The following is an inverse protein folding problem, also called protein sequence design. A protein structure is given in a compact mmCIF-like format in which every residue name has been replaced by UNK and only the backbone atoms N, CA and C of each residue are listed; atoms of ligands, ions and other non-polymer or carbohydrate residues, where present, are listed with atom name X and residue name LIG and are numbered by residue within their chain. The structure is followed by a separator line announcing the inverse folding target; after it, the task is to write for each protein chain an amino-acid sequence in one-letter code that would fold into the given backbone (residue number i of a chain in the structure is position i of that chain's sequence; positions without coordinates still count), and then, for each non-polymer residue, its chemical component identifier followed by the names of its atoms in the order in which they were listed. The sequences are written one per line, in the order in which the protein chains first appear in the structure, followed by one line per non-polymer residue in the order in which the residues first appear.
data_IF_028961354788
#
_entry.id   IF_028961354788
#
_cell.length_a   1.000
_cell.length_b   1.000
_cell.length_c   1.000
_cell.angle_alpha   90.00
_cell.angle_beta   90.00
_cell.angle_gamma   90.00
#
_symmetry.space_group_name_H-M   'P 1'
#
loop_
_entity.id
_entity.type
_entity.pdbx_description
1 polymer ?
#
# COMPACT_ATOMS: atom_id res chain seq x y z
N UNK A 1 -19.16 -17.37 18.60
CA UNK A 1 -18.52 -17.87 17.60
C UNK A 1 -17.39 -16.89 17.18
N UNK A 2 -16.09 -16.65 17.65
CA UNK A 2 -15.32 -17.12 17.35
C UNK A 2 -14.73 -17.72 15.55
N UNK A 3 -13.50 -17.38 15.10
CA UNK A 3 -13.02 -17.68 14.06
C UNK A 3 -13.99 -16.24 12.83
N UNK A 4 -12.51 -15.89 12.13
CA UNK A 4 -12.36 -15.22 11.23
C UNK A 4 -12.39 -13.31 10.78
N UNK A 5 -11.21 -13.06 11.77
CA UNK A 5 -10.31 -11.87 10.38
C UNK A 5 -9.25 -13.39 9.56
N UNK A 6 -10.49 -12.85 8.42
CA UNK A 6 -9.86 -13.28 7.16
C UNK A 6 -9.45 -12.38 6.38
N UNK A 7 -7.79 -11.95 7.08
CA UNK A 7 -7.31 -11.05 6.10
C UNK A 7 -6.55 -11.83 5.06
N UNK A 8 -8.12 -11.76 3.86
CA UNK A 8 -7.74 -12.08 2.72
C UNK A 8 -7.06 -11.21 2.15
N UNK A 9 -5.55 -11.20 1.81
CA UNK A 9 -4.36 -10.72 1.22
C UNK A 9 -4.50 -11.25 0.17
N UNK A 10 -4.69 -11.26 -0.38
CA UNK A 10 -4.31 -12.30 -2.03
C UNK A 10 -3.79 -11.57 -2.38
N UNK A 11 -3.34 -9.96 -2.78
CA UNK A 11 -2.15 -9.16 -3.29
C UNK A 11 -1.13 -9.94 -2.56
N UNK A 12 -0.65 -10.19 -1.00
CA UNK A 12 0.27 -10.01 -0.50
C UNK A 12 0.99 -11.71 -0.31
N UNK A 13 0.19 -12.66 -0.77
CA UNK A 13 0.25 -14.07 -0.79
C UNK A 13 0.51 -14.39 -2.21
N UNK A 14 -0.01 -13.97 -3.17
CA UNK A 14 0.65 -14.15 -4.42
C UNK A 14 1.66 -13.29 -4.81
N UNK A 15 1.81 -11.98 -4.51
CA UNK A 15 2.90 -11.17 -4.96
C UNK A 15 3.50 -10.08 -3.68
N UNK A 16 4.11 -10.91 -2.95
CA UNK A 16 5.14 -10.67 -2.06
C UNK A 16 5.70 -9.67 -2.69
N UNK A 17 5.37 -8.12 -3.21
CA UNK A 17 5.81 -7.70 -4.83
C UNK A 17 7.23 -7.42 -4.45
N UNK A 18 7.87 -6.72 -3.57
CA UNK A 18 8.88 -6.47 -3.78
C UNK A 18 10.38 -7.68 -3.11
N UNK A 19 9.58 -8.77 -2.53
CA UNK A 19 10.41 -9.89 -2.05
C UNK A 19 10.18 -10.42 -3.07
N UNK A 20 8.98 -10.74 -4.28
CA UNK A 20 9.69 -11.69 -5.44
C UNK A 20 10.28 -11.07 -6.64
N UNK A 21 10.08 -9.62 -6.49
CA UNK A 21 10.68 -9.23 -7.55
C UNK A 21 12.39 -9.23 -7.43
N UNK A 22 12.40 -8.83 -5.94
CA UNK A 22 13.79 -8.73 -5.27
C UNK A 22 14.29 -10.74 -5.52
N UNK A 23 13.91 -11.63 -5.40
CA UNK A 23 14.25 -12.90 -5.65
C UNK A 23 14.27 -13.15 -7.34
N UNK A 24 13.19 -12.78 -7.76
CA UNK A 24 13.43 -12.79 -9.39
C UNK A 24 14.81 -11.86 -9.74
N UNK A 25 14.97 -11.36 -9.58
CA UNK A 25 15.73 -10.47 -9.97
C UNK A 25 17.70 -10.73 -8.86
N UNK A 26 17.41 -11.02 -8.32
CA UNK A 26 18.57 -11.81 -7.45
C UNK A 26 18.65 -13.32 -8.46
N UNK A 27 17.92 -14.26 -8.54
CA UNK A 27 18.16 -15.39 -9.25
C UNK A 27 18.82 -14.56 -10.88
N UNK A 28 17.79 -14.19 -11.11
CA UNK A 28 18.23 -13.67 -12.41
C UNK A 28 19.53 -12.78 -12.81
N UNK A 29 20.01 -12.21 -11.72
CA UNK A 29 21.87 -12.01 -11.68
C UNK A 29 22.55 -13.34 -11.40
N UNK A 30 21.98 -14.27 -10.22
CA UNK A 30 23.23 -14.97 -9.62
C UNK A 30 22.97 -16.15 -11.33
N UNK A 31 22.18 -15.90 -12.21
CA UNK A 31 22.23 -16.43 -13.65
C UNK A 31 23.33 -15.88 -14.72
N UNK A 32 23.59 -14.29 -14.14
CA UNK A 32 24.16 -13.76 -14.87
C UNK A 32 23.25 -12.84 -16.02
N UNK A 33 22.62 -12.85 -15.51
CA UNK A 33 21.11 -11.48 -16.35
C UNK A 33 21.41 -10.27 -15.64
N UNK A 34 21.91 -9.09 -15.98
CA UNK A 34 22.14 -7.87 -15.51
C UNK A 34 20.39 -7.35 -15.62
N UNK A 35 20.46 -6.54 -14.46
CA UNK A 35 18.78 -6.03 -14.18
C UNK A 35 18.54 -5.47 -15.21
N UNK A 36 19.48 -4.56 -16.07
CA UNK A 36 18.58 -3.51 -16.86
C UNK A 36 18.39 -4.53 -18.54
N UNK A 37 18.39 -5.73 -18.33
CA UNK A 37 18.34 -6.88 -19.21
C UNK A 37 16.54 -7.91 -18.64
N UNK A 38 16.34 -7.22 -17.70
CA UNK A 38 15.09 -7.89 -16.87
C UNK A 38 13.73 -6.73 -16.85
N UNK A 39 12.49 -7.16 -18.15
CA UNK A 39 11.87 -5.97 -18.17
C UNK A 39 10.84 -6.62 -16.62
N UNK A 40 10.40 -6.12 -16.21
CA UNK A 40 9.00 -5.58 -14.86
C UNK A 40 8.28 -5.08 -15.85
N UNK A 41 7.12 -5.92 -15.74
CA UNK A 41 5.80 -5.45 -16.36
C UNK A 41 4.78 -5.32 -15.01
N UNK A 42 4.59 -4.41 -14.62
CA UNK A 42 3.50 -3.70 -13.44
C UNK A 42 2.04 -3.93 -13.79
N UNK A 43 0.83 -4.96 -13.56
CA UNK A 43 -0.56 -4.83 -14.03
C UNK A 43 -0.91 -3.36 -14.15
N UNK A 44 -0.56 -2.42 -13.01
CA UNK A 44 -0.79 -0.89 -13.09
C UNK A 44 -0.78 -0.28 -14.19
N UNK A 45 0.40 -0.62 -15.35
CA UNK A 45 0.56 -0.06 -16.65
C UNK A 45 0.14 -0.57 -17.33
N UNK A 46 -1.32 -1.99 -17.35
CA UNK A 46 -1.54 -2.70 -18.06
C UNK A 46 -3.29 -2.83 -18.20
N UNK A 47 -3.50 -1.08 -17.22
CA UNK A 47 -5.13 -1.04 -17.11
C UNK A 47 -5.42 -1.85 -15.80
N UNK A 48 -4.95 -2.21 -15.07
CA UNK A 48 -5.53 -3.57 -13.83
C UNK A 48 -5.78 -2.00 -12.62
N UNK A 49 -5.85 -1.33 -12.35
CA UNK A 49 -6.78 0.05 -11.55
C UNK A 49 -7.14 -0.60 -10.13
N UNK A 50 -7.08 -1.96 -9.32
CA UNK A 50 -7.67 -2.25 -8.45
C UNK A 50 -6.33 -1.26 -7.12
N UNK A 51 -7.11 -0.97 -6.15
CA UNK A 51 -6.29 -0.63 -4.91
C UNK A 51 -5.79 -2.12 -3.77
N UNK A 52 -4.66 -1.62 -3.68
CA UNK A 52 -3.87 -2.75 -2.69
C UNK A 52 -3.83 -2.36 -1.08
N UNK A 53 -3.26 -1.63 -0.77
CA UNK A 53 -3.61 -1.74 1.02
C UNK A 53 -4.27 -0.64 1.29
N UNK A 54 -5.18 -1.07 2.17
CA UNK A 54 -5.97 -0.01 2.98
C UNK A 54 -5.99 -0.52 4.31
N UNK A 55 -6.33 0.75 5.16
CA UNK A 55 -6.62 1.19 6.42
C UNK A 55 -8.16 0.94 6.66
N UNK A 56 -8.63 -0.01 7.75
CA UNK A 56 -9.71 -0.46 7.76
C UNK A 56 -10.14 -0.37 9.38
N UNK A 57 -11.33 0.44 9.54
CA UNK A 57 -11.81 0.46 11.32
C UNK A 57 -12.98 -0.01 11.24
N UNK A 58 -12.90 -0.21 12.71
CA UNK A 58 -15.06 -0.21 13.10
C UNK A 58 -15.76 0.70 12.45
N UNK A 59 -17.08 0.57 11.75
CA UNK A 59 -17.79 1.85 12.01
C UNK A 59 -18.26 2.55 13.35
N UNK A 60 -18.56 1.40 14.48
CA UNK A 60 -18.96 1.90 15.44
C UNK A 60 -17.68 2.62 16.35
N UNK A 61 -16.56 2.15 15.98
CA UNK A 61 -15.15 2.79 16.88
C UNK A 61 -15.21 3.89 15.91
N UNK A 62 -15.32 4.14 14.75
CA UNK A 62 -14.97 5.62 13.75
C UNK A 62 -16.10 6.23 14.22
N UNK A 63 -17.04 5.91 14.27
CA UNK A 63 -18.19 7.48 15.11
C UNK A 63 -18.21 7.78 15.90
N UNK A 64 -17.58 6.80 17.28
CA UNK A 64 -17.35 7.07 18.20
C UNK A 64 -15.98 7.67 18.65
N UNK A 65 -15.45 7.76 17.93
CA UNK A 65 -14.04 8.16 17.91
C UNK A 65 -13.11 8.77 17.37
N UNK A 66 -13.76 9.75 16.55
CA UNK A 66 -13.66 10.43 14.83
C UNK A 66 -12.30 10.98 15.09
N UNK A 67 -11.91 11.46 16.31
CA UNK A 67 -10.57 12.57 16.64
C UNK A 67 -9.25 11.65 16.58
N UNK A 68 -9.45 10.29 17.01
CA UNK A 68 -8.76 9.35 17.58
C UNK A 68 -8.33 8.62 15.83
N UNK A 69 -9.38 8.26 14.97
CA UNK A 69 -9.31 8.06 13.73
C UNK A 69 -8.17 8.99 13.06
N UNK A 70 -8.74 10.63 13.06
CA UNK A 70 -8.09 11.34 12.13
C UNK A 70 -6.66 11.09 12.58
N UNK A 71 -6.54 11.18 14.07
CA UNK A 71 -5.19 11.46 14.72
C UNK A 71 -4.23 10.41 14.00
N UNK A 72 -5.00 9.07 14.40
CA UNK A 72 -4.23 7.53 14.03
C UNK A 72 -3.73 7.61 12.69
N UNK A 73 -4.73 8.22 11.42
CA UNK A 73 -3.68 8.45 9.59
C UNK A 73 -2.89 9.55 9.57
N UNK A 74 -3.22 10.67 10.61
CA UNK A 74 -2.26 11.57 10.49
C UNK A 74 -1.06 10.86 10.88
N UNK A 75 -0.93 10.22 11.98
CA UNK A 75 0.46 9.79 12.55
C UNK A 75 1.10 8.56 11.62
N UNK A 76 0.34 7.86 10.80
CA UNK A 76 0.68 7.32 9.76
C UNK A 76 1.36 7.62 8.90
N UNK A 77 0.35 8.94 7.86
CA UNK A 77 0.89 10.02 7.21
C UNK A 77 2.41 10.48 7.45
N UNK A 78 2.76 10.77 8.84
CA UNK A 78 4.09 11.63 9.59
C UNK A 78 4.91 9.91 9.34
N UNK A 79 4.47 9.10 9.68
CA UNK A 79 5.74 7.91 10.07
C UNK A 79 6.11 8.05 8.43
N UNK A 80 5.70 7.72 7.19
CA UNK A 80 5.74 7.83 5.94
C UNK A 80 7.02 9.11 5.24
N UNK A 81 6.52 9.91 5.81
CA UNK A 81 7.62 10.98 5.31
C UNK A 81 8.60 11.24 6.22
N UNK A 82 8.56 10.59 7.17
CA UNK A 82 9.84 10.15 7.95
C UNK A 82 10.74 8.90 7.50
N UNK A 83 9.98 8.35 7.10
CA UNK A 83 10.69 7.09 6.42
C UNK A 83 11.49 7.68 4.83
N UNK A 84 10.64 8.07 4.06
CA UNK A 84 11.15 8.57 3.01
C UNK A 84 12.49 9.42 3.34
N UNK A 85 12.17 10.59 4.07
CA UNK A 85 13.29 11.68 4.40
C UNK A 85 14.55 10.75 4.86
N UNK A 86 14.22 10.07 5.77
CA UNK A 86 15.12 9.14 6.21
C UNK A 86 15.09 7.36 6.48
N UNK A 87 15.78 6.47 5.09
CA UNK A 87 15.46 5.42 5.25
C UNK A 87 16.12 4.91 6.28
N UNK A 88 17.00 5.05 6.54
CA UNK A 88 17.82 4.14 7.53
C UNK A 88 17.58 4.32 8.87
N UNK A 89 17.34 5.43 9.20
CA UNK A 89 16.08 5.60 10.84
C UNK A 89 15.16 4.29 10.53
N UNK A 90 14.49 4.64 9.40
CA UNK A 90 13.01 3.77 9.25
C UNK A 90 13.27 2.14 9.11
N UNK A 91 14.56 1.70 8.53
CA UNK A 91 15.23 0.36 8.93
C UNK A 91 15.61 0.51 10.11
N UNK A 92 16.48 1.05 11.03
CA UNK A 92 16.76 1.10 12.60
C UNK A 92 15.47 0.33 12.99
N UNK A 93 14.31 0.92 13.59
CA UNK A 93 13.44 1.42 13.61
C UNK A 93 12.76 -0.29 13.56
N UNK A 94 13.13 -0.95 12.01
CA UNK A 94 12.19 -2.18 11.84
C UNK A 94 13.39 -3.72 12.30
N UNK A 95 14.54 -2.84 12.08
CA UNK A 95 15.41 -4.04 12.94
C UNK A 95 15.38 -4.29 14.31
N UNK A 96 15.08 -3.24 15.28
CA UNK A 96 14.79 -3.30 16.26
C UNK A 96 13.15 -4.25 16.75
N UNK A 97 12.15 -4.50 15.63
CA UNK A 97 11.31 -5.39 15.32
C UNK A 97 11.72 -6.71 15.04
N UNK A 98 12.56 -6.86 14.06
CA UNK A 98 12.41 -7.95 13.24
C UNK A 98 14.36 -8.29 13.01
N UNK A 99 14.99 -8.49 14.44
CA UNK A 99 16.61 -8.44 14.10
C UNK A 99 17.08 -9.89 13.36
N UNK A 100 16.22 -10.41 12.81
CA UNK A 100 16.88 -11.46 12.52
C UNK A 100 16.88 -10.76 10.57
N UNK A 101 16.58 -9.58 10.35
CA UNK A 101 16.29 -9.29 8.84
C UNK A 101 17.44 -8.99 8.42
N UNK A 102 18.00 -8.79 6.97
CA UNK A 102 19.34 -8.34 6.20
C UNK A 102 18.99 -6.88 6.41
N UNK A 103 19.58 -6.10 7.12
CA UNK A 103 19.49 -4.23 6.90
C UNK A 103 19.29 -3.23 5.45
N UNK A 104 20.40 -4.18 4.92
CA UNK A 104 20.87 -4.00 3.49
C UNK A 104 19.50 -3.95 2.45
N UNK A 105 19.10 -5.06 2.97
CA UNK A 105 17.90 -5.96 2.03
C UNK A 105 16.80 -4.56 2.23
N UNK A 106 16.51 -4.61 3.54
CA UNK A 106 15.08 -4.40 3.82
C UNK A 106 15.31 -2.82 3.54
N UNK A 107 16.80 -1.96 3.61
CA UNK A 107 16.67 -0.51 2.50
C UNK A 107 16.31 -0.79 1.27
N UNK A 108 17.00 -1.76 0.81
CA UNK A 108 16.63 -1.64 -0.59
C UNK A 108 14.77 -2.06 -0.95
N UNK A 109 14.59 -2.84 -0.50
CA UNK A 109 12.90 -3.05 -0.51
C UNK A 109 12.04 -1.91 0.11
N UNK A 110 12.41 -1.14 1.11
CA UNK A 110 12.06 0.32 1.10
C UNK A 110 11.94 1.24 0.15
N UNK A 111 13.12 1.22 -0.14
CA UNK A 111 13.34 2.32 -1.55
C UNK A 111 12.62 1.79 -2.61
N UNK A 112 12.45 0.64 -2.83
CA UNK A 112 11.22 -0.19 -3.80
C UNK A 112 9.69 -0.09 -3.63
N UNK A 113 9.74 0.24 -2.19
CA UNK A 113 8.06 0.18 -1.80
C UNK A 113 7.53 2.14 -2.39
N UNK A 114 8.47 2.63 -1.81
CA UNK A 114 8.32 3.91 -1.72
C UNK A 114 8.20 4.73 -3.46
N UNK A 115 9.36 4.28 -4.05
CA UNK A 115 9.21 4.40 -5.48
C UNK A 115 8.07 4.00 -6.46
N UNK A 116 8.08 2.48 -6.36
CA UNK A 116 6.63 2.10 -6.53
C UNK A 116 5.34 2.01 -6.75
N UNK A 117 5.11 2.02 -5.28
CA UNK A 117 3.88 2.11 -4.86
C UNK A 117 3.27 3.55 -3.28
N UNK A 118 4.21 4.18 -2.87
CA UNK A 118 3.60 4.57 -2.00
C UNK A 118 4.08 6.24 -2.64
N UNK A 119 5.19 7.08 -2.95
CA UNK A 119 5.59 8.12 -4.14
C UNK A 119 5.30 8.17 -4.84
N UNK A 120 3.82 8.08 -5.47
CA UNK A 120 3.73 7.94 -7.27
C UNK A 120 2.76 9.08 -7.29
N UNK A 121 2.61 9.69 -8.55
CA UNK A 121 2.12 11.26 -9.18
C UNK A 121 1.18 11.42 -8.11
N UNK A 122 -0.17 10.42 -8.14
CA UNK A 122 -1.17 10.51 -7.64
C UNK A 122 -0.96 11.00 -6.20
N UNK A 123 -0.47 10.36 -5.35
CA UNK A 123 0.09 10.79 -3.98
C UNK A 123 0.93 12.06 -3.96
N UNK A 124 1.88 12.52 -5.05
CA UNK A 124 2.31 13.76 -5.17
C UNK A 124 1.24 14.71 -5.44
N UNK A 125 0.49 15.11 -6.22
CA UNK A 125 -0.68 15.47 -6.31
C UNK A 125 -1.69 15.89 -5.05
N UNK A 126 -1.77 14.40 -4.65
CA UNK A 126 -3.08 14.70 -3.89
C UNK A 126 -3.24 14.38 -2.78
N UNK A 127 -1.91 13.69 -2.33
CA UNK A 127 -1.71 13.29 -0.50
C UNK A 127 -1.62 11.65 -0.24
N UNK A 128 -1.47 11.03 0.28
CA UNK A 128 -1.58 9.98 0.63
C UNK A 128 -2.72 9.52 1.24
N UNK A 129 -3.71 8.24 1.14
CA UNK A 129 -4.34 7.78 1.47
C UNK A 129 -5.83 8.00 1.08
N UNK A 130 -6.02 9.27 0.05
CA UNK A 130 -7.17 9.34 -0.41
C UNK A 130 -7.90 8.41 -1.85
N UNK A 131 -8.81 8.07 -2.23
CA UNK A 131 -8.61 7.69 -3.58
C UNK A 131 -9.15 8.11 -4.64
N UNK A 132 -8.62 8.11 -5.82
CA UNK A 132 -9.53 8.59 -7.20
C UNK A 132 -10.79 7.83 -7.39
N UNK A 133 -11.75 8.57 -7.74
CA UNK A 133 -13.29 8.21 -7.53
C UNK A 133 -13.27 7.30 -9.22
N UNK A 134 -12.79 7.75 -10.41
CA UNK A 134 -12.43 7.12 -11.54
C UNK A 134 -11.90 5.98 -11.64
N UNK A 135 -10.77 5.89 -10.85
CA UNK A 135 -10.03 4.58 -10.61
C UNK A 135 -10.82 3.74 -9.28
N UNK A 136 -11.43 3.96 -8.62
CA UNK A 136 -12.56 3.20 -7.46
C UNK A 136 -13.23 2.81 -8.36
N UNK A 137 -13.92 3.25 -9.59
CA UNK A 137 -15.42 2.99 -10.30
C UNK A 137 -14.79 1.57 -11.52
N UNK A 138 -13.79 1.89 -11.94
CA UNK A 138 -12.88 1.13 -12.73
C UNK A 138 -12.44 -0.16 -11.73
N UNK A 139 -12.10 -0.12 -11.10
CA UNK A 139 -11.28 -1.00 -10.32
C UNK A 139 -12.56 -2.18 -9.42
N UNK A 140 -14.06 -1.54 -9.07
CA UNK A 140 -15.22 -2.35 -8.73
C UNK A 140 -15.73 -2.54 -10.30
N UNK A 141 -16.00 -1.93 -11.29
CA UNK A 141 -15.89 -2.82 -12.55
C UNK A 141 -14.83 -4.21 -12.70
N UNK A 142 -14.00 -4.08 -12.93
CA UNK A 142 -12.86 -5.14 -13.31
C UNK A 142 -13.63 -6.29 -12.52
N UNK A 143 -13.61 -5.69 -11.01
CA UNK A 143 -14.14 -7.29 -10.03
C UNK A 143 -15.23 -7.77 -10.19
N UNK A 144 -16.34 -6.81 -11.13
CA UNK A 144 -17.59 -7.76 -11.54
C UNK A 144 -17.49 -8.46 -12.64
N UNK A 145 -16.15 -8.49 -13.40
CA UNK A 145 -15.62 -9.15 -14.42
C UNK A 145 -15.22 -10.71 -14.17
N UNK A 146 -14.94 -10.51 -12.93
CA UNK A 146 -14.16 -12.04 -12.35
C UNK A 146 -15.06 -12.37 -11.30
N UNK A 147 -16.07 -11.64 -10.47
CA UNK A 147 -16.79 -12.09 -9.25
C UNK A 147 -17.99 -11.62 -9.34
N UNK A 148 -19.07 -12.45 -8.80
CA UNK A 148 -20.39 -12.12 -8.77
C UNK A 148 -20.56 -11.41 -7.35
N UNK A 149 -21.21 -10.01 -7.22
CA UNK A 149 -21.46 -9.14 -6.26
C UNK A 149 -22.89 -10.39 -5.44
N UNK A 150 -23.09 -10.15 -4.31
CA UNK A 150 -24.28 -10.17 -3.35
C UNK A 150 -24.95 -9.07 -3.37
N UNK A 151 -24.83 -8.08 -3.75
CA UNK A 151 -25.30 -6.86 -3.84
C UNK A 151 -25.14 -5.83 -4.72
N UNK A 152 -25.53 -4.41 -5.22
CA UNK A 152 -24.80 -3.65 -6.00
C UNK A 152 -23.61 -3.15 -5.18
N UNK A 153 -22.58 -3.00 -5.88
CA UNK A 153 -21.54 -2.26 -5.07
C UNK A 153 -21.84 -0.80 -5.26
N UNK A 154 -21.20 -0.08 -4.36
CA UNK A 154 -21.24 1.43 -4.19
C UNK A 154 -20.13 1.92 -3.62
N UNK A 155 -19.11 2.58 -3.92
CA UNK A 155 -17.61 2.89 -3.03
C UNK A 155 -17.98 4.13 -2.07
N UNK A 156 -19.40 4.34 -1.89
CA UNK A 156 -19.38 5.17 -0.19
C UNK A 156 -19.58 3.78 0.64
N UNK A 157 -19.48 3.18 0.63
CA UNK A 157 -20.14 1.79 1.34
C UNK A 157 -18.11 1.40 1.88
N UNK A 158 -17.25 1.56 1.06
CA UNK A 158 -16.29 0.87 1.04
C UNK A 158 -15.07 1.66 1.68
N UNK A 159 -15.16 3.39 1.18
CA UNK A 159 -14.04 4.47 1.45
C UNK A 159 -15.51 5.83 2.25
N UNK A 160 -14.72 6.04 3.29
CA UNK A 160 -15.26 7.43 3.90
C UNK A 160 -14.00 8.23 3.99
N UNK A 161 -13.87 9.42 3.37
CA UNK A 161 -12.98 10.12 3.74
C UNK A 161 -12.82 11.39 4.67
N UNK A 162 -14.48 11.30 5.30
CA UNK A 162 -14.54 12.43 6.30
C UNK A 162 -13.79 11.96 7.26
N UNK A 163 -12.93 11.08 7.72
CA UNK A 163 -11.85 11.02 8.75
C UNK A 163 -10.19 11.33 8.36
N UNK A 164 -10.17 11.42 7.25
CA UNK A 164 -8.98 12.01 6.30
C UNK A 164 -8.38 13.16 7.29
N UNK A 165 -7.25 13.50 7.27
CA UNK A 165 -6.56 14.75 7.56
C UNK A 165 -6.82 15.94 6.78
N UNK A 166 -6.87 17.31 7.36
CA UNK A 166 -7.33 17.94 5.72
C UNK A 166 -6.04 19.10 6.39
N UNK A 167 -4.75 19.13 7.54
CA UNK A 167 -4.48 20.12 7.44
C UNK A 167 -2.73 19.78 7.17
N UNK A 168 -2.87 19.11 5.59
CA UNK A 168 -2.06 18.55 5.19
C UNK A 168 -0.90 17.83 5.36
N UNK A 169 -1.20 17.05 6.19
CA UNK A 169 -0.21 16.13 7.31
C UNK A 169 0.22 14.91 5.54
N UNK A 170 -0.84 14.98 5.31
CA UNK A 170 -0.99 12.95 3.81
C UNK A 170 0.01 13.96 2.94
N UNK A 171 0.01 14.98 2.85
CA UNK A 171 0.84 15.75 1.74
C UNK A 171 2.89 15.02 1.84
N UNK A 172 3.24 13.81 1.04
CA UNK A 172 4.55 13.18 1.03
C UNK A 172 5.19 14.01 -0.10
N UNK A 173 6.81 14.31 0.08
CA UNK A 173 7.45 14.99 -0.89
C UNK A 173 8.70 14.04 -1.14
#
# INVERSE_FOLDING_TARGET
MRDLIHEIDYAGWLFGWPVSLQAAIRNLGRLGIPADDISVLLMADYGVDLYGNAIIVNTDFADSNPAQVTAFLAAIAMGWKDAIADPDTAIAALMERNPAADPALEAERLQMAIDANVLTDFVIANGIGSIDDERMMSAIAQTKSVYTFQSEPDAALYFDPSYLPTDGSLMLQ
#
